data_IF_713630751314
#
_entry.id   IF_713630751314
#
_cell.length_a   1.000
_cell.length_b   1.000
_cell.length_c   1.000
_cell.angle_alpha   90.00
_cell.angle_beta   90.00
_cell.angle_gamma   90.00
#
_symmetry.space_group_name_H-M   'P 1'
#
loop_
_entity.id
_entity.type
_entity.pdbx_description
1 polymer ?
#
# COMPACT_ATOMS: atom_id res chain seq x y z
N UNK A 1 -15.81 22.34 -19.11
CA UNK A 1 -14.78 21.66 -20.21
C UNK A 1 -14.64 20.23 -19.76
N UNK A 2 -15.07 18.94 -20.48
CA UNK A 2 -15.06 17.97 -20.80
C UNK A 2 -13.31 17.54 -20.67
N UNK A 3 -13.32 16.05 -19.80
CA UNK A 3 -12.25 15.92 -19.70
C UNK A 3 -11.74 15.33 -20.75
N UNK A 4 -12.50 14.51 -22.01
CA UNK A 4 -12.08 13.73 -23.05
C UNK A 4 -11.69 15.30 -24.49
N UNK A 5 -12.35 16.22 -23.94
CA UNK A 5 -11.35 17.18 -24.81
C UNK A 5 -10.12 17.45 -24.40
N UNK A 6 -10.06 17.52 -23.09
CA UNK A 6 -8.76 18.01 -22.36
C UNK A 6 -7.69 16.81 -23.32
N UNK A 7 -8.02 15.64 -22.76
CA UNK A 7 -7.15 14.24 -23.26
C UNK A 7 -6.77 14.61 -24.76
N UNK A 8 -8.11 14.65 -25.78
CA UNK A 8 -7.72 14.99 -27.11
C UNK A 8 -6.89 16.12 -26.98
N UNK A 9 -6.69 17.26 -26.88
CA UNK A 9 -5.91 18.28 -27.08
C UNK A 9 -4.51 17.60 -26.69
N UNK A 10 -4.49 17.31 -25.40
CA UNK A 10 -3.19 16.97 -24.85
C UNK A 10 -2.29 15.91 -25.80
N UNK A 11 -2.88 14.91 -26.25
CA UNK A 11 -2.35 14.06 -27.05
C UNK A 11 -1.95 14.77 -28.39
N UNK A 12 -2.82 15.52 -29.31
CA UNK A 12 -2.64 16.26 -30.40
C UNK A 12 -1.61 17.20 -29.99
N UNK A 13 -0.77 17.80 -28.55
CA UNK A 13 -0.08 18.10 -28.69
C UNK A 13 1.48 17.71 -28.20
N UNK A 14 1.14 16.45 -27.60
CA UNK A 14 2.31 15.74 -26.73
C UNK A 14 3.10 14.86 -27.87
N UNK A 15 3.06 15.78 -29.49
CA UNK A 15 3.44 14.72 -30.22
C UNK A 15 4.34 15.67 -31.12
N UNK A 16 6.06 15.44 -31.57
CA UNK A 16 7.19 16.14 -32.36
C UNK A 16 6.15 15.90 -33.33
N UNK A 17 6.22 17.21 -34.51
CA UNK A 17 6.35 16.92 -35.67
C UNK A 17 7.15 16.00 -36.59
N UNK A 18 6.71 15.69 -37.79
CA UNK A 18 7.80 14.73 -38.05
C UNK A 18 8.49 14.99 -39.20
N UNK A 19 8.36 16.61 -39.38
CA UNK A 19 9.50 17.28 -39.86
C UNK A 19 10.58 17.97 -39.06
N UNK A 20 10.92 17.14 -38.14
CA UNK A 20 12.08 17.61 -36.95
C UNK A 20 13.31 16.78 -37.31
N UNK A 21 14.36 17.52 -37.74
CA UNK A 21 15.49 17.26 -37.81
C UNK A 21 15.82 15.96 -37.04
N UNK A 22 15.83 14.68 -36.82
CA UNK A 22 16.67 13.44 -36.08
C UNK A 22 17.71 13.48 -36.12
N UNK A 23 18.87 13.84 -37.18
CA UNK A 23 19.76 13.09 -37.84
C UNK A 23 21.33 13.36 -36.70
N UNK A 24 21.25 14.03 -35.08
CA UNK A 24 21.88 14.02 -34.64
C UNK A 24 21.44 13.31 -33.21
N UNK A 25 20.34 13.25 -32.79
CA UNK A 25 20.06 12.24 -31.73
C UNK A 25 20.51 10.82 -31.69
N UNK A 26 20.88 10.38 -30.56
CA UNK A 26 20.95 9.29 -29.82
C UNK A 26 19.81 9.17 -29.12
N UNK A 27 18.63 8.46 -29.87
CA UNK A 27 17.32 7.82 -28.90
C UNK A 27 16.21 7.90 -29.31
N UNK A 28 15.21 8.42 -29.13
CA UNK A 28 13.78 8.07 -29.45
C UNK A 28 13.57 9.10 -30.05
N UNK A 29 13.01 9.45 -31.69
CA UNK A 29 12.77 10.59 -32.13
C UNK A 29 11.88 10.38 -33.64
N UNK A 30 10.89 10.76 -34.02
CA UNK A 30 10.28 12.13 -33.17
C UNK A 30 9.71 11.19 -31.91
N UNK A 31 9.87 12.39 -31.10
CA UNK A 31 8.92 11.95 -29.45
C UNK A 31 7.08 12.25 -29.58
N UNK A 32 6.68 10.99 -30.08
CA UNK A 32 5.31 11.14 -29.49
C UNK A 32 5.05 9.86 -28.49
N UNK A 33 3.90 10.64 -27.60
CA UNK A 33 3.60 10.02 -26.62
C UNK A 33 2.70 9.27 -27.04
N UNK A 34 2.28 9.23 -28.17
CA UNK A 34 1.14 8.26 -28.55
C UNK A 34 2.00 6.55 -28.97
N UNK A 35 3.39 7.04 -28.82
CA UNK A 35 4.03 5.38 -28.98
C UNK A 35 4.16 4.66 -27.58
N UNK A 36 4.56 3.19 -27.40
CA UNK A 36 4.96 2.88 -26.68
C UNK A 36 5.90 2.80 -25.83
N UNK A 37 6.99 3.77 -26.69
CA UNK A 37 8.22 3.88 -25.75
C UNK A 37 8.50 4.58 -25.06
N UNK A 38 7.25 5.52 -25.13
CA UNK A 38 7.54 6.77 -23.67
C UNK A 38 6.11 6.91 -23.17
N UNK A 39 6.32 7.00 -21.80
CA UNK A 39 5.16 7.24 -21.19
C UNK A 39 4.93 8.65 -20.39
N UNK A 40 3.78 9.25 -21.02
CA UNK A 40 3.77 10.59 -20.27
C UNK A 40 2.29 10.84 -19.48
N UNK A 41 2.91 11.37 -18.81
CA UNK A 41 1.96 11.91 -17.54
C UNK A 41 1.85 13.47 -17.43
N UNK A 42 0.39 13.46 -17.18
CA UNK A 42 0.22 15.17 -16.54
C UNK A 42 0.27 15.01 -14.45
N UNK A 43 0.50 15.46 -14.37
CA UNK A 43 0.88 15.48 -12.61
C UNK A 43 0.60 16.70 -12.02
N UNK A 44 -0.15 16.90 -10.97
CA UNK A 44 -0.60 18.02 -9.97
C UNK A 44 0.72 18.19 -8.82
N UNK A 45 0.33 19.27 -8.54
CA UNK A 45 1.56 19.86 -7.55
C UNK A 45 1.49 19.02 -6.37
N UNK A 46 0.90 18.22 -6.30
CA UNK A 46 0.89 16.52 -4.70
C UNK A 46 1.64 15.56 -5.41
N UNK A 47 1.55 15.64 -6.58
CA UNK A 47 2.25 14.29 -7.04
C UNK A 47 0.93 13.35 -7.41
N UNK A 48 -0.10 13.62 -7.95
CA UNK A 48 -1.02 12.69 -8.66
C UNK A 48 -1.52 12.81 -10.01
N UNK A 49 -1.64 11.86 -10.52
CA UNK A 49 -1.47 11.86 -12.09
C UNK A 49 -3.00 12.17 -12.87
N UNK A 50 -3.47 13.08 -13.23
CA UNK A 50 -4.16 13.31 -13.75
C UNK A 50 -4.75 13.05 -15.22
N UNK A 51 -3.59 13.06 -16.16
CA UNK A 51 -3.65 12.43 -17.39
C UNK A 51 -2.75 11.53 -17.61
N UNK A 52 -3.25 10.62 -17.75
CA UNK A 52 -1.88 9.37 -18.46
C UNK A 52 -2.38 8.52 -19.85
N UNK A 53 -1.71 7.33 -20.55
CA UNK A 53 -2.43 7.16 -21.25
C UNK A 53 -2.61 5.78 -21.07
N UNK A 54 -2.31 5.12 -19.81
CA UNK A 54 -3.44 4.22 -19.19
C UNK A 54 -4.28 4.61 -18.30
N UNK A 55 -5.71 4.49 -18.19
CA UNK A 55 -6.56 5.30 -17.24
C UNK A 55 -6.67 4.41 -16.17
N UNK A 56 -5.55 3.58 -15.87
CA UNK A 56 -5.58 3.01 -14.46
C UNK A 56 -5.05 3.70 -13.37
N UNK A 57 -3.78 4.49 -14.30
CA UNK A 57 -2.91 5.07 -13.81
C UNK A 57 -3.65 6.35 -12.96
N UNK A 58 -4.70 6.89 -13.77
CA UNK A 58 -5.33 8.42 -13.36
C UNK A 58 -5.84 8.48 -12.11
N UNK A 59 -5.51 9.05 -11.21
CA UNK A 59 -6.51 9.33 -9.98
C UNK A 59 -4.53 8.89 -8.92
N UNK A 60 -3.93 8.04 -9.18
CA UNK A 60 -2.86 6.99 -8.63
C UNK A 60 -1.76 8.25 -8.06
N UNK A 61 -1.26 7.96 -7.06
CA UNK A 61 0.17 8.58 -7.31
C UNK A 61 1.42 8.42 -8.17
N UNK A 62 2.05 9.29 -8.38
CA UNK A 62 2.86 9.30 -9.93
C UNK A 62 4.30 8.36 -8.60
N UNK A 63 4.28 8.45 -7.76
CA UNK A 63 5.57 7.63 -6.59
C UNK A 63 4.86 6.02 -6.63
N UNK A 64 3.85 5.83 -6.74
CA UNK A 64 3.31 4.26 -7.16
C UNK A 64 3.69 3.53 -8.05
N UNK A 65 3.21 4.09 -9.28
CA UNK A 65 3.44 3.92 -10.82
C UNK A 65 4.72 4.50 -10.74
N UNK A 66 5.73 5.32 -10.75
CA UNK A 66 6.91 5.00 -11.09
C UNK A 66 8.03 6.08 -10.07
N UNK A 67 8.09 4.82 -9.21
CA UNK A 67 8.73 5.50 -8.17
C UNK A 67 10.43 5.73 -7.96
N UNK A 68 11.10 5.48 -9.36
CA UNK A 68 12.46 5.63 -10.00
C UNK A 68 12.77 7.36 -10.35
N UNK A 69 11.24 7.27 -10.94
CA UNK A 69 11.51 9.11 -10.82
C UNK A 69 11.31 9.66 -10.23
N UNK A 70 10.30 9.65 -9.19
CA UNK A 70 9.59 9.80 -8.34
C UNK A 70 11.15 10.23 -7.14
N UNK A 71 11.70 9.34 -7.18
CA UNK A 71 12.77 9.71 -5.79
C UNK A 71 14.13 10.49 -6.54
N UNK A 72 14.12 10.13 -8.22
CA UNK A 72 15.21 11.36 -8.44
C UNK A 72 14.38 13.13 -8.46
N UNK A 73 13.21 13.35 -8.51
CA UNK A 73 12.57 14.19 -8.33
C UNK A 73 12.96 14.80 -7.15
N UNK A 74 12.21 13.64 -5.83
CA UNK A 74 12.60 14.36 -4.42
C UNK A 74 13.78 14.65 -4.33
N UNK A 75 15.32 14.49 -4.88
CA UNK A 75 16.49 13.80 -4.74
C UNK A 75 17.01 15.40 -5.49
N UNK A 76 16.43 15.92 -6.33
CA UNK A 76 17.14 17.13 -7.38
C UNK A 76 16.17 18.51 -6.10
N UNK A 77 15.22 17.83 -5.67
CA UNK A 77 14.53 19.31 -4.33
C UNK A 77 13.48 19.68 -5.85
N UNK A 78 12.79 19.09 -6.59
CA UNK A 78 11.55 19.32 -7.37
C UNK A 78 10.41 18.88 -6.62
N UNK A 79 10.57 17.83 -5.87
CA UNK A 79 9.03 17.46 -4.67
C UNK A 79 9.89 17.29 -3.29
N UNK A 80 8.82 18.57 -2.52
CA UNK A 80 9.57 18.22 -1.08
C UNK A 80 8.24 16.70 -0.50
N UNK A 81 9.35 16.47 0.32
CA UNK A 81 7.97 15.40 0.98
C UNK A 81 8.30 16.25 2.33
N UNK A 82 6.98 15.93 3.02
CA UNK A 82 6.30 16.60 3.94
C UNK A 82 5.61 15.27 4.71
N UNK A 83 5.34 15.56 6.08
CA UNK A 83 4.78 14.58 6.89
C UNK A 83 3.65 15.09 7.92
N UNK A 84 2.28 14.35 7.60
CA UNK A 84 1.33 14.85 7.77
C UNK A 84 0.72 13.84 9.22
N UNK A 85 0.43 14.43 9.96
CA UNK A 85 -0.07 13.52 11.07
C UNK A 85 -1.54 13.41 11.87
N UNK A 86 -2.48 12.60 11.43
CA UNK A 86 -3.55 12.29 12.17
C UNK A 86 -3.61 12.05 13.41
N UNK A 87 -3.74 12.52 14.31
CA UNK A 87 -4.03 12.33 15.85
C UNK A 87 -5.88 11.78 16.32
N UNK A 88 -6.40 11.26 15.29
CA UNK A 88 -7.81 10.78 14.84
C UNK A 88 -8.14 9.63 14.62
N UNK A 89 -7.22 8.71 13.71
CA UNK A 89 -7.27 7.88 13.19
C UNK A 89 -7.65 6.38 14.00
N UNK A 90 -7.88 5.55 13.31
CA UNK A 90 -8.50 4.17 13.81
C UNK A 90 -7.47 3.06 13.33
N UNK A 91 -6.42 2.65 14.54
CA UNK A 91 -5.85 1.57 13.87
C UNK A 91 -6.46 0.36 14.40
N UNK A 92 -6.03 -1.15 13.93
CA UNK A 92 -5.98 -2.28 14.04
C UNK A 92 -5.03 -2.80 15.30
N UNK A 93 -5.85 -3.07 16.23
CA UNK A 93 -5.03 -3.60 17.41
C UNK A 93 -3.92 -4.65 16.83
N UNK A 94 -3.35 -4.66 16.91
CA UNK A 94 -2.16 -5.61 16.54
C UNK A 94 -1.31 -6.99 17.69
N UNK A 95 -2.36 -6.77 18.93
CA UNK A 95 -2.14 -7.22 19.94
C UNK A 95 -2.61 -9.04 19.47
N UNK A 96 -1.05 -9.47 19.29
CA UNK A 96 -1.57 -10.98 19.41
C UNK A 96 -1.72 -11.53 20.76
N UNK A 97 -2.87 -11.27 20.84
CA UNK A 97 -3.56 -11.88 22.16
C UNK A 97 -3.46 -13.27 22.04
N UNK A 98 -2.05 -13.56 23.04
CA UNK A 98 -1.61 -15.41 23.39
C UNK A 98 -3.41 -15.47 24.32
N UNK A 99 -4.28 -16.17 23.48
CA UNK A 99 -5.02 -16.62 24.29
C UNK A 99 -4.86 -17.46 25.34
N UNK A 100 -4.31 -16.67 26.63
CA UNK A 100 -4.58 -17.64 28.07
C UNK A 100 -5.66 -18.78 28.19
N UNK A 101 -6.77 -18.41 26.96
CA UNK A 101 -7.85 -19.20 27.10
C UNK A 101 -6.96 -20.80 26.77
N UNK A 102 -6.82 -21.98 27.65
CA UNK A 102 -6.07 -23.01 27.33
C UNK A 102 -6.49 -23.90 26.15
N UNK A 103 -6.08 -23.98 25.41
CA UNK A 103 -6.14 -24.81 24.20
C UNK A 103 -7.32 -26.10 24.98
N UNK A 104 -8.02 -26.27 24.69
CA UNK A 104 -8.95 -27.10 25.11
C UNK A 104 -8.72 -28.87 24.94
N UNK A 105 -8.27 -29.63 26.08
CA UNK A 105 -7.06 -30.66 25.89
C UNK A 105 -8.48 -31.70 24.46
N UNK A 106 -7.65 -31.87 23.45
CA UNK A 106 -8.25 -33.00 23.13
C UNK A 106 -9.35 -34.21 23.56
N UNK A 107 -10.31 -34.31 22.35
CA UNK A 107 -11.21 -35.70 22.83
C UNK A 107 -10.59 -37.03 23.48
N UNK A 108 -8.91 -37.11 23.56
CA UNK A 108 -8.19 -37.78 23.96
C UNK A 108 -8.73 -37.66 25.10
N UNK A 109 -8.25 -36.41 26.22
CA UNK A 109 -7.86 -36.54 27.33
C UNK A 109 -9.59 -36.56 28.47
N UNK A 110 -10.57 -36.38 27.66
CA UNK A 110 -12.25 -36.49 27.92
C UNK A 110 -12.28 -37.95 27.70
N UNK A 111 -11.90 -38.96 26.74
CA UNK A 111 -11.33 -40.06 27.18
C UNK A 111 -10.56 -41.08 27.98
N UNK A 112 -9.80 -40.37 28.43
CA UNK A 112 -8.53 -40.92 29.13
C UNK A 112 -9.60 -39.99 30.97
N UNK A 113 -10.03 -39.00 31.01
CA UNK A 113 -10.98 -38.89 32.32
C UNK A 113 -11.94 -39.81 32.41
N UNK A 114 -12.53 -40.52 31.10
CA UNK A 114 -13.43 -41.40 31.63
C UNK A 114 -13.38 -42.77 32.02
N UNK A 115 -12.22 -42.68 31.21
CA UNK A 115 -11.42 -44.15 32.13
C UNK A 115 -11.07 -44.16 33.14
N UNK A 116 -10.25 -42.90 34.15
CA UNK A 116 -9.61 -42.82 34.62
C UNK A 116 -11.17 -42.30 35.65
N UNK A 117 -12.10 -41.99 36.05
CA UNK A 117 -12.95 -42.01 36.20
C UNK A 117 -14.07 -43.40 36.48
N UNK A 118 -13.90 -43.97 35.36
CA UNK A 118 -14.65 -45.31 35.32
C UNK A 118 -13.77 -46.04 36.53
N UNK A 119 -12.39 -46.53 36.46
CA UNK A 119 -11.53 -46.97 37.35
C UNK A 119 -11.73 -46.64 38.89
N UNK A 120 -11.92 -45.63 39.18
CA UNK A 120 -11.90 -44.49 40.40
C UNK A 120 -13.29 -45.23 40.63
N UNK A 121 -14.44 -45.19 40.17
CA UNK A 121 -16.16 -45.22 40.73
C UNK A 121 -16.12 -46.80 40.52
N UNK A 122 -15.24 -47.87 39.82
CA UNK A 122 -15.17 -49.28 39.70
C UNK A 122 -14.20 -49.60 41.18
N UNK A 123 -13.50 -49.04 41.62
CA UNK A 123 -12.86 -49.01 42.99
C UNK A 123 -13.88 -48.72 44.09
N UNK A 124 -14.63 -47.42 44.05
CA UNK A 124 -15.23 -46.73 44.96
C UNK A 124 -16.32 -47.66 44.71
N UNK A 125 -17.44 -48.39 44.05
CA UNK A 125 -18.12 -49.40 44.03
C UNK A 125 -17.97 -50.48 44.52
N UNK A 126 -16.50 -50.69 44.86
CA UNK A 126 -16.37 -52.10 45.20
C UNK A 126 -15.75 -51.50 46.52
N UNK A 127 -15.96 -50.79 47.08
CA UNK A 127 -15.97 -50.03 48.28
C UNK A 127 -17.34 -49.73 49.04
N UNK A 128 -18.24 -49.37 47.90
CA UNK A 128 -19.75 -48.74 48.08
C UNK A 128 -20.91 -49.78 47.48
N UNK A 129 -20.07 -51.07 47.88
CA UNK A 129 -20.79 -52.27 48.07
C UNK A 129 -21.81 -51.63 49.35
N UNK A 130 -21.86 -51.26 50.25
CA UNK A 130 -22.37 -50.60 51.56
C UNK A 130 -23.35 -48.98 50.87
N UNK A 131 -24.71 -49.61 50.93
CA UNK A 131 -25.25 -49.05 50.10
C UNK A 131 -25.95 -46.92 50.45
N UNK A 132 -26.42 -46.30 49.22
CA UNK A 132 -26.81 -45.66 48.96
C UNK A 132 -26.66 -44.07 48.77
N UNK A 133 -26.93 -43.60 47.62
CA UNK A 133 -26.18 -42.29 47.32
C UNK A 133 -26.70 -41.57 46.08
N UNK A 134 -28.13 -41.95 45.39
CA UNK A 134 -28.17 -42.14 43.91
C UNK A 134 -28.64 -39.92 44.13
N UNK A 135 -28.00 -39.48 43.33
CA UNK A 135 -28.62 -38.01 42.67
C UNK A 135 -27.86 -36.98 43.06
N UNK A 136 -27.10 -35.58 42.07
CA UNK A 136 -27.78 -35.11 41.49
C UNK A 136 -27.04 -34.43 39.95
N UNK A 137 -28.19 -34.28 39.51
CA UNK A 137 -27.64 -33.83 37.61
C UNK A 137 -28.08 -32.19 37.66
N UNK A 138 -27.18 -31.65 37.08
CA UNK A 138 -27.54 -30.05 36.70
C UNK A 138 -26.62 -30.03 35.36
N UNK A 139 -28.11 -28.93 34.36
CA UNK A 139 -27.88 -28.92 33.05
C UNK A 139 -27.46 -27.23 32.74
N UNK A 140 -26.54 -27.58 32.18
CA UNK A 140 -26.85 -25.94 31.76
C UNK A 140 -26.20 -25.64 30.22
N UNK A 141 -26.80 -24.69 29.23
CA UNK A 141 -27.35 -24.36 28.17
C UNK A 141 -26.39 -23.45 27.35
N UNK A 142 -25.89 -23.63 26.64
CA UNK A 142 -24.96 -23.25 25.74
C UNK A 142 -25.57 -21.87 24.70
N UNK A 143 -24.44 -20.73 25.05
CA UNK A 143 -24.72 -19.59 23.89
C UNK A 143 -24.34 -19.14 22.56
N UNK A 144 -24.50 -18.63 21.86
CA UNK A 144 -24.07 -18.89 20.68
C UNK A 144 -22.92 -17.94 20.16
N UNK A 145 -21.90 -18.47 19.58
CA UNK A 145 -20.46 -17.61 18.84
C UNK A 145 -20.71 -16.32 17.90
N UNK A 146 -20.44 -15.12 17.99
CA UNK A 146 -20.69 -13.75 17.44
C UNK A 146 -18.93 -14.06 16.55
N UNK A 147 -18.91 -13.63 15.08
CA UNK A 147 -17.74 -13.18 14.79
C UNK A 147 -17.14 -11.95 15.41
N UNK A 148 -15.65 -12.48 15.52
CA UNK A 148 -14.81 -11.24 16.02
C UNK A 148 -14.61 -10.45 14.80
N UNK A 149 -14.95 -8.79 15.34
CA UNK A 149 -14.96 -7.89 14.44
C UNK A 149 -13.56 -7.21 15.45
N UNK A 150 -12.83 -7.37 14.87
CA UNK A 150 -11.23 -6.45 15.06
C UNK A 150 -11.33 -5.30 15.70
N UNK A 151 -10.84 -5.19 17.44
CA UNK A 151 -11.46 -4.24 17.75
C UNK A 151 -10.29 -3.01 16.91
N UNK A 152 -10.83 -2.10 16.22
CA UNK A 152 -10.03 -0.44 16.55
C UNK A 152 -10.16 0.01 17.68
N UNK A 153 -8.90 0.85 17.69
CA UNK A 153 -8.64 1.64 18.64
C UNK A 153 -7.56 3.08 18.17
N UNK A 154 -8.68 4.28 18.94
CA UNK A 154 -7.60 5.34 18.42
C UNK A 154 -6.19 4.97 18.75
N UNK A 155 -5.44 5.48 17.86
CA UNK A 155 -4.24 6.00 17.10
C UNK A 155 -3.40 7.19 16.47
N UNK A 156 -2.44 6.87 16.92
CA UNK A 156 -1.64 8.35 15.84
C UNK A 156 -0.89 7.78 14.15
N UNK A 157 -1.20 7.80 13.91
CA UNK A 157 -0.98 8.43 12.31
C UNK A 157 -0.09 9.04 11.63
N UNK A 158 1.11 8.86 11.12
CA UNK A 158 1.94 9.87 10.13
C UNK A 158 1.79 9.33 8.65
N UNK A 159 1.33 9.91 7.70
CA UNK A 159 1.25 9.73 6.35
C UNK A 159 2.45 10.47 5.78
N UNK A 160 3.02 9.98 4.65
CA UNK A 160 4.43 11.18 3.43
C UNK A 160 3.11 12.21 2.72
N UNK A 161 3.06 13.40 2.87
CA UNK A 161 2.58 14.10 1.98
C UNK A 161 3.71 14.18 0.87
N UNK A 162 3.75 14.64 -0.28
CA UNK A 162 4.19 15.61 -1.39
C UNK A 162 3.61 16.97 -1.89
N UNK A 163 4.68 18.21 -1.75
CA UNK A 163 4.49 19.30 -2.70
C UNK A 163 5.58 19.24 -3.52
N UNK A 164 4.96 19.90 -4.52
CA UNK A 164 5.98 19.99 -5.80
C UNK A 164 6.29 21.78 -5.36
N UNK A 165 7.88 21.88 -5.29
CA UNK A 165 8.27 23.18 -5.35
C UNK A 165 8.88 23.90 -6.53
N UNK A 166 8.17 25.30 -6.65
CA UNK A 166 8.66 26.41 -7.97
C UNK A 166 9.22 26.84 -8.03
N UNK A 167 10.61 26.83 -7.83
CA UNK A 167 11.89 27.39 -7.77
C UNK A 167 12.19 26.67 -8.86
N UNK A 168 11.81 25.37 -9.24
CA UNK A 168 12.55 24.33 -10.28
C UNK A 168 11.43 23.83 -11.33
N UNK A 169 11.43 24.45 -12.61
CA UNK A 169 10.66 24.82 -13.38
C UNK A 169 10.93 23.84 -14.48
N UNK A 170 12.16 22.84 -14.26
CA UNK A 170 12.32 21.82 -15.17
C UNK A 170 13.50 20.54 -14.66
N UNK A 171 13.44 19.92 -14.70
CA UNK A 171 14.56 18.48 -14.36
C UNK A 171 14.60 17.43 -15.53
N UNK A 172 15.40 16.94 -15.88
CA UNK A 172 15.79 16.06 -16.81
C UNK A 172 17.22 15.53 -16.15
N UNK A 173 17.27 14.07 -16.56
CA UNK A 173 18.11 13.19 -15.69
C UNK A 173 17.68 11.75 -16.68
N UNK A 174 19.05 10.86 -16.09
CA UNK A 174 19.15 9.61 -16.78
C UNK A 174 19.45 8.81 -15.03
N UNK A 175 18.58 7.77 -15.29
CA UNK A 175 18.46 7.06 -14.16
C UNK A 175 19.14 5.57 -14.47
N UNK A 176 20.55 5.59 -13.83
CA UNK A 176 21.11 4.39 -13.77
C UNK A 176 20.24 3.14 -13.61
N UNK A 177 19.74 2.22 -13.65
CA UNK A 177 19.39 0.97 -13.19
C UNK A 177 19.08 -0.25 -13.03
N UNK A 178 21.29 -0.27 -13.45
CA UNK A 178 22.24 -1.16 -13.22
C UNK A 178 22.44 -1.40 -15.08
N UNK A 179 22.02 -2.68 -15.13
CA UNK A 179 21.99 -2.95 -16.64
C UNK A 179 21.10 -1.99 -18.11
N UNK A 180 20.17 -1.37 -17.42
CA UNK A 180 19.61 -0.03 -18.57
C UNK A 180 19.89 1.25 -17.84
N UNK A 181 19.22 2.03 -18.78
CA UNK A 181 19.61 3.63 -18.27
C UNK A 181 17.84 4.15 -19.11
N UNK A 182 17.67 4.64 -17.49
CA UNK A 182 15.92 5.44 -17.88
C UNK A 182 15.92 6.60 -17.95
N UNK A 183 15.82 7.27 -18.81
CA UNK A 183 15.76 9.00 -19.01
C UNK A 183 14.51 9.42 -18.90
N UNK A 184 14.07 10.47 -18.16
CA UNK A 184 13.22 10.98 -17.86
C UNK A 184 13.26 12.87 -17.90
N UNK A 185 12.31 13.26 -18.65
CA UNK A 185 12.15 15.19 -18.57
C UNK A 185 10.78 15.40 -17.80
N UNK A 186 11.08 16.38 -17.00
CA UNK A 186 10.11 17.17 -15.95
C UNK A 186 9.59 18.21 -16.52
N UNK A 187 8.84 19.14 -16.98
CA UNK A 187 8.18 20.57 -17.00
C UNK A 187 7.18 21.09 -16.69
N UNK A 188 7.59 22.14 -15.68
CA UNK A 188 6.25 22.83 -15.75
C UNK A 188 4.80 23.22 -16.60
N UNK A 189 4.18 23.32 -16.46
CA UNK A 189 3.32 24.27 -17.43
C UNK A 189 3.21 25.18 -17.14
N UNK A 190 3.15 26.32 -17.80
CA UNK A 190 3.04 27.83 -16.78
C UNK A 190 1.84 28.44 -16.77
N UNK A 191 1.48 28.93 -15.66
CA UNK A 191 0.61 29.75 -15.46
C UNK A 191 -0.32 28.66 -14.40
N UNK A 192 0.13 27.35 -14.24
CA UNK A 192 -0.50 26.61 -14.00
C UNK A 192 0.06 25.85 -12.77
N UNK A 193 -0.83 25.05 -11.83
CA UNK A 193 -0.33 24.14 -11.24
C UNK A 193 0.30 22.36 -11.47
N UNK A 194 0.28 21.93 -12.86
CA UNK A 194 0.82 21.19 -13.23
C UNK A 194 2.06 21.22 -13.57
N UNK A 195 1.90 19.61 -13.94
CA UNK A 195 4.00 19.26 -14.36
C UNK A 195 3.84 18.19 -15.49
N UNK A 196 4.05 18.66 -16.75
CA UNK A 196 4.54 17.23 -17.49
C UNK A 196 5.52 16.54 -17.29
N UNK A 197 5.35 15.34 -17.26
CA UNK A 197 6.55 14.27 -16.73
C UNK A 197 6.69 13.28 -17.76
N UNK A 198 7.71 13.24 -18.93
CA UNK A 198 8.09 12.40 -19.70
C UNK A 198 8.83 11.03 -19.54
N UNK A 199 8.78 9.96 -19.88
CA UNK A 199 9.73 9.06 -19.06
C UNK A 199 9.88 8.40 -19.73
N UNK A 200 10.80 7.38 -20.34
CA UNK A 200 11.31 6.33 -21.09
C UNK A 200 10.30 5.01 -20.64
N UNK A 201 9.81 3.79 -20.93
CA UNK A 201 9.05 3.14 -21.08
C UNK A 201 10.05 1.30 -21.01
N UNK A 202 11.16 1.73 -21.75
CA UNK A 202 11.85 0.58 -22.15
C UNK A 202 12.63 0.03 -21.19
N UNK A 203 12.85 0.44 -20.11
CA UNK A 203 13.35 0.02 -18.36
C UNK A 203 12.65 0.26 -17.39
N UNK A 204 12.82 -0.94 -17.27
CA UNK A 204 11.93 -1.34 -15.34
C UNK A 204 12.83 -0.70 -14.46
N UNK A 205 12.72 -0.16 -13.54
CA UNK A 205 13.87 0.56 -12.48
C UNK A 205 13.47 -0.52 -11.16
N UNK A 206 12.00 -0.85 -11.24
CA UNK A 206 11.73 -1.37 -9.91
C UNK A 206 12.29 -2.21 -9.05
N UNK A 207 13.33 -2.81 -9.14
CA UNK A 207 14.45 -4.05 -8.78
C UNK A 207 14.96 -2.87 -7.43
N UNK A 208 15.43 -1.51 -7.83
CA UNK A 208 16.29 -0.86 -7.62
C UNK A 208 15.83 0.49 -6.67
N UNK A 209 14.41 0.64 -7.79
CA UNK A 209 13.48 2.11 -6.59
C UNK A 209 12.24 1.19 -6.48
N UNK A 210 11.92 0.92 -5.31
CA UNK A 210 10.51 0.43 -5.01
C UNK A 210 9.40 1.08 -4.91
N UNK A 211 8.46 1.19 -5.11
CA UNK A 211 7.07 2.07 -5.28
C UNK A 211 7.22 2.98 -3.91
N UNK A 212 7.14 4.03 -3.88
CA UNK A 212 6.59 5.05 -2.92
C UNK A 212 5.06 5.06 -3.06
N UNK A 213 4.69 4.85 -1.71
CA UNK A 213 3.23 4.46 -1.05
C UNK A 213 3.26 5.84 -0.09
N UNK A 214 2.21 6.40 -0.80
CA UNK A 214 1.54 6.91 0.75
C UNK A 214 0.62 6.02 1.61
N UNK A 215 0.90 4.98 1.86
CA UNK A 215 0.29 4.56 3.35
C UNK A 215 0.46 5.06 4.63
N UNK A 216 -0.15 5.41 5.57
CA UNK A 216 -0.22 5.72 6.73
C UNK A 216 0.64 4.28 7.97
N UNK A 217 1.62 5.31 8.75
CA UNK A 217 2.14 4.71 10.14
C UNK A 217 1.83 4.91 11.10
N UNK A 218 1.75 3.99 11.69
CA UNK A 218 1.36 4.20 13.55
C UNK A 218 2.77 4.62 14.04
N UNK A 219 2.40 5.79 14.70
CA UNK A 219 3.33 6.46 15.53
C UNK A 219 3.62 5.51 16.95
N UNK A 220 4.22 5.25 17.16
CA UNK A 220 4.89 4.46 18.75
C UNK A 220 6.28 5.52 19.38
N UNK A 221 5.12 6.35 20.81
CA UNK A 221 6.16 7.34 21.46
C UNK A 221 6.56 6.44 22.62
N UNK A 222 8.09 6.47 22.07
CA UNK A 222 9.04 5.81 23.23
C UNK A 222 9.20 6.89 25.03
N UNK A 223 8.07 6.66 25.63
CA UNK A 223 8.17 7.16 26.80
C UNK A 223 9.31 6.93 27.22
N UNK A 224 10.64 7.71 27.80
CA UNK A 224 12.12 7.45 28.89
C UNK A 224 11.69 7.56 30.35
#
# INVERSE_FOLDING_TARGET
MSLDWLEKRFWAIAKQPSDTDCSNVEGVCPLSCENDDLGCFLVDNNGFILLSKERNDVGRFFGEVDGSVMASLIKMGMFKKVSLFDYQAMCKNSHHHASSARSLLSPLYMILALMRWFFSNAVMFLLDFNLCGLWHSDYFVDAHKQKKVDALQPCDTAYPGFMYDSSIREANSLIKCGRCQKMFVVQQIPDSNLVLVVTQASCDCSRQFGPILLQPKEIKYILW
#
